data_IF_598445503598
#
_entry.id   IF_598445503598
#
_cell.length_a   1.000
_cell.length_b   1.000
_cell.length_c   1.000
_cell.angle_alpha   90.00
_cell.angle_beta   90.00
_cell.angle_gamma   90.00
#
_symmetry.space_group_name_H-M   'P 1'
#
loop_
_entity.id
_entity.type
_entity.pdbx_description
1 polymer ?
#
# COMPACT_ATOMS: atom_id res chain seq x y z
N UNK A 1 -22.57 23.99 -0.12
CA UNK A 1 -21.47 23.08 0.71
C UNK A 1 -20.04 22.75 -0.14
N UNK A 2 -19.15 22.67 -0.08
CA UNK A 2 -17.88 22.09 -0.86
C UNK A 2 -17.33 20.86 -1.06
N UNK A 3 -18.03 20.44 -1.88
CA UNK A 3 -17.07 18.86 -2.13
C UNK A 3 -15.91 18.96 -2.18
N UNK A 4 -14.95 18.24 -1.06
CA UNK A 4 -14.29 17.78 -1.03
C UNK A 4 -13.52 16.72 -1.19
N UNK A 5 -12.38 16.23 -2.07
CA UNK A 5 -11.35 15.54 -3.02
C UNK A 5 -11.71 14.01 -1.73
N UNK A 6 -11.56 14.03 0.16
CA UNK A 6 -11.35 13.37 0.99
C UNK A 6 -12.71 12.50 0.96
N UNK A 7 -14.36 13.38 0.46
CA UNK A 7 -15.24 12.39 0.78
C UNK A 7 -15.18 11.47 -0.47
N UNK A 8 -14.55 11.68 -1.12
CA UNK A 8 -14.69 10.23 -2.12
C UNK A 8 -13.53 9.11 -1.81
N UNK A 9 -12.44 9.63 -1.01
CA UNK A 9 -11.05 9.18 -0.26
C UNK A 9 -11.96 7.99 0.84
N UNK A 10 -11.51 6.09 0.82
CA UNK A 10 -11.29 5.72 2.25
C UNK A 10 -9.99 5.20 2.21
N UNK A 11 -9.40 5.21 3.55
CA UNK A 11 -8.22 5.33 4.13
C UNK A 11 -8.14 3.59 4.07
N UNK A 12 -7.18 2.90 3.48
CA UNK A 12 -6.77 1.73 3.28
C UNK A 12 -5.58 1.44 4.24
N UNK A 13 -4.84 2.02 3.66
CA UNK A 13 -2.98 1.25 4.34
C UNK A 13 -2.23 2.04 4.26
N UNK A 14 -1.08 1.27 5.33
CA UNK A 14 0.24 1.79 5.01
C UNK A 14 0.71 1.20 4.58
N UNK A 15 1.69 1.51 4.01
CA UNK A 15 2.92 0.63 2.99
C UNK A 15 4.09 0.29 3.74
N UNK A 16 4.84 -0.60 4.06
CA UNK A 16 5.80 -0.97 4.79
C UNK A 16 7.03 -2.18 4.08
N UNK A 17 8.04 -1.47 3.45
CA UNK A 17 8.78 -2.34 2.71
C UNK A 17 10.11 -2.91 3.84
N UNK A 18 9.79 -4.48 4.02
CA UNK A 18 10.53 -5.62 4.89
C UNK A 18 11.14 -6.37 3.55
N UNK A 19 12.46 -7.25 4.26
CA UNK A 19 13.38 -7.71 3.62
C UNK A 19 12.60 -9.18 3.21
N UNK A 20 11.47 -9.68 4.28
CA UNK A 20 10.49 -11.01 3.98
C UNK A 20 9.52 -10.77 4.58
N UNK A 21 7.92 -11.25 4.43
CA UNK A 21 6.86 -11.55 4.90
C UNK A 21 6.93 -11.97 6.21
N UNK A 22 7.68 -13.19 6.37
CA UNK A 22 7.60 -13.56 7.64
C UNK A 22 8.55 -12.89 8.28
N UNK A 23 9.38 -12.58 8.22
CA UNK A 23 10.13 -11.55 9.50
C UNK A 23 9.23 -10.20 9.59
N UNK A 24 9.15 -9.48 8.44
CA UNK A 24 8.13 -8.44 8.68
C UNK A 24 6.66 -8.97 9.70
N UNK A 25 6.08 -10.11 9.10
CA UNK A 25 4.90 -10.83 10.27
C UNK A 25 5.39 -10.74 11.59
N UNK A 26 6.60 -11.66 11.98
CA UNK A 26 7.04 -11.32 13.18
C UNK A 26 6.87 -9.94 14.15
N UNK A 27 7.77 -9.23 13.34
CA UNK A 27 8.22 -7.96 14.16
C UNK A 27 7.26 -7.22 14.53
N UNK A 28 5.86 -7.38 13.52
CA UNK A 28 4.74 -6.43 13.59
C UNK A 28 4.25 -7.01 14.86
N UNK A 29 4.01 -8.40 14.75
CA UNK A 29 3.64 -8.96 16.01
C UNK A 29 3.78 -9.02 17.33
N UNK A 30 5.10 -9.05 17.26
CA UNK A 30 6.07 -8.74 18.39
C UNK A 30 5.77 -7.39 19.05
N UNK A 31 5.98 -5.96 17.98
CA UNK A 31 5.62 -4.94 18.53
C UNK A 31 4.21 -4.00 18.75
N UNK A 32 3.35 -4.76 17.57
CA UNK A 32 2.23 -3.86 17.49
C UNK A 32 1.09 -5.42 17.67
N UNK A 33 1.65 -6.67 17.79
CA UNK A 33 0.51 -7.52 18.45
C UNK A 33 -0.55 -7.90 17.22
N UNK A 34 0.25 -7.71 15.64
CA UNK A 34 -0.89 -8.01 14.47
C UNK A 34 -0.83 -9.68 14.75
N UNK A 35 -1.78 -9.89 14.44
CA UNK A 35 -2.16 -11.72 14.40
C UNK A 35 -2.94 -11.71 12.86
N UNK A 36 -3.39 -11.01 12.47
CA UNK A 36 -5.10 -11.19 11.68
C UNK A 36 -4.49 -10.26 10.03
N UNK A 37 -4.20 -11.39 8.87
CA UNK A 37 -3.38 -11.36 8.02
C UNK A 37 -3.97 -11.53 6.96
N UNK A 38 -4.42 -11.20 5.62
CA UNK A 38 -4.68 -11.58 4.43
C UNK A 38 -3.48 -13.13 3.93
N UNK A 39 -4.13 -13.60 2.64
CA UNK A 39 -3.01 -14.37 2.17
C UNK A 39 -1.98 -13.42 1.84
N UNK A 40 -0.86 -14.04 1.34
CA UNK A 40 0.59 -13.39 0.79
C UNK A 40 -0.07 -13.60 -1.42
N UNK A 41 0.46 -12.66 -1.08
CA UNK A 41 0.30 -11.98 -2.82
C UNK A 41 1.57 -11.45 -3.80
N UNK A 42 1.64 -12.90 -4.77
CA UNK A 42 2.50 -12.42 -5.71
C UNK A 42 2.38 -11.21 -6.81
N UNK A 43 3.23 -10.68 -6.45
CA UNK A 43 3.01 -9.64 -7.65
C UNK A 43 4.25 -9.48 -8.80
N UNK A 44 4.11 -10.47 -9.82
CA UNK A 44 5.09 -10.22 -10.32
C UNK A 44 5.96 -9.29 -11.27
N UNK A 45 4.61 -8.80 -11.92
CA UNK A 45 4.45 -7.12 -12.45
C UNK A 45 5.49 -6.33 -12.41
N UNK A 46 5.39 -6.10 -10.58
CA UNK A 46 5.51 -5.11 -9.88
C UNK A 46 7.28 -5.90 -8.88
N UNK A 47 7.76 -6.71 -9.18
CA UNK A 47 8.47 -7.25 -8.53
C UNK A 47 8.27 -7.77 -7.07
N UNK A 48 7.57 -7.90 -6.45
CA UNK A 48 6.92 -7.73 -4.64
C UNK A 48 6.01 -9.16 -4.61
N UNK A 49 5.99 -9.66 -3.21
CA UNK A 49 5.58 -10.01 -2.42
C UNK A 49 4.97 -9.20 -1.30
N UNK A 50 3.47 -9.62 -1.68
CA UNK A 50 2.59 -8.20 -0.60
C UNK A 50 1.87 -9.24 0.43
N UNK A 51 1.28 -8.26 1.45
CA UNK A 51 0.55 -9.34 2.56
C UNK A 51 -0.22 -8.05 3.59
N UNK A 52 -0.98 -8.08 3.94
CA UNK A 52 -2.06 -7.14 4.84
C UNK A 52 -2.04 -7.89 5.60
N UNK A 53 -1.62 -6.70 6.93
CA UNK A 53 -2.18 -7.15 8.37
C UNK A 53 -2.69 -6.11 8.91
N UNK A 54 -3.69 -6.53 10.17
CA UNK A 54 -5.15 -5.00 10.20
C UNK A 54 -4.61 -5.37 12.28
N UNK A 55 -4.33 -4.14 12.60
CA UNK A 55 -4.05 -4.25 14.33
C UNK A 55 -5.46 -4.47 14.97
N UNK A 56 -5.52 -4.23 16.17
CA UNK A 56 -6.59 -4.40 17.12
C UNK A 56 -7.32 -3.11 17.01
N UNK A 57 -6.62 -1.80 16.53
CA UNK A 57 -7.56 -0.44 16.37
C UNK A 57 -7.69 -0.62 14.93
N UNK A 58 -7.96 -1.46 13.84
CA UNK A 58 -8.43 -1.16 13.28
C UNK A 58 -7.48 -0.73 11.66
N UNK A 59 -6.02 -0.30 12.15
CA UNK A 59 -5.31 0.07 11.26
C UNK A 59 -4.60 -1.10 10.05
N UNK A 60 -4.60 -0.90 9.17
CA UNK A 60 -4.31 -1.61 7.92
C UNK A 60 -2.76 -1.40 7.60
N UNK A 61 -1.77 -2.59 7.67
CA UNK A 61 -0.41 -2.49 7.31
C UNK A 61 -0.02 -3.19 6.39
N UNK A 62 0.46 -2.74 5.17
CA UNK A 62 1.04 -3.67 3.85
C UNK A 62 2.44 -3.83 3.99
N UNK A 63 3.00 -5.19 4.35
CA UNK A 63 3.92 -5.87 3.90
C UNK A 63 4.59 -6.05 2.50
N UNK A 64 5.86 -5.05 2.03
CA UNK A 64 6.31 -5.49 0.62
C UNK A 64 7.26 -5.77 0.87
N UNK A 65 7.38 -6.94 0.41
CA UNK A 65 8.88 -7.85 0.33
C UNK A 65 9.71 -7.70 -1.17
N UNK A 66 10.27 -7.94 -1.55
CA UNK A 66 11.15 -7.78 -3.08
C UNK A 66 10.92 -9.13 -3.18
N UNK A 67 10.76 -9.78 -4.65
CA UNK A 67 11.10 -11.00 -5.02
C UNK A 67 12.39 -10.96 -5.01
N UNK A 68 13.01 -10.26 -5.77
CA UNK A 68 14.79 -10.59 -5.69
C UNK A 68 15.27 -8.68 -5.99
N UNK A 69 16.57 -8.93 -7.00
CA UNK A 69 17.50 -7.55 -6.22
C UNK A 69 17.34 -6.45 -7.42
N UNK A 70 16.29 -7.15 -8.32
CA UNK A 70 15.84 -6.62 -9.71
C UNK A 70 14.43 -5.04 -8.76
N UNK A 71 13.53 -6.08 -7.81
CA UNK A 71 12.66 -5.42 -7.87
C UNK A 71 13.00 -3.89 -7.31
N UNK A 72 11.85 -3.14 -7.63
CA UNK A 72 11.76 -1.73 -7.04
C UNK A 72 11.88 -1.39 -5.94
N UNK A 73 11.59 -1.79 -4.59
CA UNK A 73 11.69 -1.53 -3.23
C UNK A 73 13.35 -2.27 -2.61
N UNK A 74 13.42 -3.07 -3.53
CA UNK A 74 15.13 -3.68 -3.07
C UNK A 74 16.26 -2.23 -2.91
N UNK A 75 16.43 -1.44 -3.40
CA UNK A 75 17.16 -0.01 -3.24
C UNK A 75 16.33 0.44 -1.64
N UNK A 76 15.02 0.74 -1.67
CA UNK A 76 14.56 1.47 -0.76
C UNK A 76 15.30 0.11 0.58
N UNK A 77 15.00 -0.75 1.07
CA UNK A 77 15.37 -1.46 1.43
C UNK A 77 16.80 -1.60 2.49
N UNK A 78 17.80 -2.22 1.20
CA UNK A 78 19.53 -1.74 1.37
C UNK A 78 19.76 -0.16 1.85
N UNK A 79 19.09 0.66 1.43
CA UNK A 79 19.70 1.80 2.11
C UNK A 79 18.86 2.16 3.39
N UNK A 80 17.58 1.36 4.14
CA UNK A 80 16.93 1.61 4.83
C UNK A 80 16.36 3.15 5.20
N UNK A 81 15.89 3.50 3.87
CA UNK A 81 14.99 4.68 3.53
C UNK A 81 13.77 4.46 2.94
N UNK A 82 12.87 5.19 3.80
CA UNK A 82 11.74 5.18 3.06
C UNK A 82 11.11 4.05 3.27
N UNK A 83 11.41 3.05 3.81
CA UNK A 83 10.92 1.96 4.64
C UNK A 83 9.46 1.83 4.68
N UNK A 84 9.05 2.68 4.97
CA UNK A 84 7.55 3.95 5.56
C UNK A 84 7.02 3.93 4.59
N UNK A 85 6.64 3.45 3.04
CA UNK A 85 6.86 3.74 1.99
C UNK A 85 5.44 4.58 1.61
N UNK A 86 4.60 4.12 1.65
CA UNK A 86 3.01 5.00 1.29
C UNK A 86 2.22 5.01 2.15
N UNK A 87 1.10 5.66 2.15
CA UNK A 87 0.01 5.84 2.45
C UNK A 87 -0.97 5.85 1.01
N UNK A 88 -2.14 5.04 1.59
CA UNK A 88 -3.15 4.38 0.38
C UNK A 88 -4.50 4.39 0.97
N UNK A 89 -4.95 5.33 -0.34
CA UNK A 89 -6.48 5.47 -0.21
C UNK A 89 -7.38 4.48 -1.20
N UNK A 90 -8.38 3.92 -1.22
CA UNK A 90 -9.47 3.47 -1.90
C UNK A 90 -10.44 4.59 -2.36
N UNK A 91 -10.66 4.98 -3.44
CA UNK A 91 -11.03 5.62 -4.77
C UNK A 91 -12.47 5.24 -5.70
N UNK A 92 -13.24 6.02 -6.26
CA UNK A 92 -14.09 5.77 -6.74
C UNK A 92 -13.77 5.56 -8.58
N UNK A 93 -12.41 6.79 -8.79
CA UNK A 93 -12.36 6.80 -9.84
C UNK A 93 -11.25 7.79 -9.75
N UNK A 94 -9.75 7.15 -9.95
CA UNK A 94 -8.38 7.47 -9.98
C UNK A 94 -8.44 8.81 -10.44
N UNK A 95 -8.91 8.90 -11.87
CA UNK A 95 -8.39 9.83 -12.66
C UNK A 95 -9.61 11.24 -12.59
N UNK A 96 -10.33 11.21 -11.40
CA UNK A 96 -11.13 12.48 -11.29
C UNK A 96 -10.26 12.95 -9.56
N UNK A 97 -9.60 11.90 -8.76
CA UNK A 97 -8.34 12.28 -7.74
C UNK A 97 -7.89 12.90 -8.07
N UNK A 98 -7.17 12.48 -9.60
CA UNK A 98 -5.56 12.86 -9.98
C UNK A 98 -5.48 14.42 -10.40
N UNK A 99 -6.63 14.36 -11.27
CA UNK A 99 -6.53 16.28 -11.12
C UNK A 99 -6.45 17.30 -10.46
N UNK A 100 -7.28 17.20 -9.03
CA UNK A 100 -6.86 17.50 -7.90
C UNK A 100 -5.57 17.30 -7.29
N UNK A 101 -4.91 16.03 -7.36
CA UNK A 101 -3.51 15.81 -6.71
C UNK A 101 -2.63 16.84 -7.89
N UNK A 102 -2.82 16.81 -9.23
CA UNK A 102 -2.12 17.40 -9.82
C UNK A 102 -1.90 19.11 -9.17
N UNK A 103 -3.08 19.73 -9.29
CA UNK A 103 -3.32 20.61 -8.61
C UNK A 103 -3.14 21.22 -7.42
N UNK A 104 -2.62 20.48 -6.66
CA UNK A 104 -1.78 20.68 -5.32
C UNK A 104 -0.02 19.15 -4.92
N UNK A 105 0.52 20.03 -6.33
CA UNK A 105 1.75 19.90 -6.13
C UNK A 105 2.10 18.40 -6.31
N UNK A 106 1.73 17.90 -6.38
CA UNK A 106 1.46 15.58 -6.39
C UNK A 106 1.85 15.89 -8.26
N UNK A 107 3.02 14.68 -8.35
CA UNK A 107 3.25 14.27 -9.79
C UNK A 107 2.73 12.54 -9.84
N UNK A 108 2.64 11.98 -10.74
CA UNK A 108 2.11 10.55 -10.70
C UNK A 108 3.71 9.92 -11.05
N UNK A 109 3.61 8.94 -10.54
CA UNK A 109 5.20 8.04 -10.34
C UNK A 109 4.32 6.43 -11.27
N UNK A 110 4.27 6.82 -12.80
CA UNK A 110 3.81 6.17 -13.85
C UNK A 110 2.64 6.03 -13.81
N UNK A 111 2.08 5.16 -15.03
CA UNK A 111 0.52 5.12 -15.29
C UNK A 111 -0.45 4.25 -14.04
N UNK A 112 -1.46 4.45 -14.32
CA UNK A 112 -2.59 3.45 -13.82
C UNK A 112 -2.04 1.79 -13.74
N UNK A 113 -1.93 1.15 -13.15
CA UNK A 113 -1.70 -0.63 -13.04
C UNK A 113 -2.91 -1.63 -12.45
N UNK A 114 -2.89 -2.25 -12.84
CA UNK A 114 -3.71 -3.93 -12.46
C UNK A 114 -2.97 -3.98 -11.34
N UNK A 115 -3.56 -4.60 -10.29
CA UNK A 115 -3.16 -5.49 -8.58
C UNK A 115 -3.63 -6.74 -8.42
N UNK A 116 -2.81 -7.59 -8.28
CA UNK A 116 -3.32 -8.54 -7.92
C UNK A 116 -3.86 -9.06 -6.60
N UNK A 117 -3.31 -8.00 -5.87
CA UNK A 117 -4.07 -7.81 -4.48
C UNK A 117 -5.23 -7.25 -4.53
N UNK A 118 -5.82 -6.76 -5.36
CA UNK A 118 -7.09 -5.77 -5.31
C UNK A 118 -7.76 -6.56 -6.33
N UNK A 119 -8.15 -7.74 -6.39
CA UNK A 119 -9.01 -8.29 -7.66
C UNK A 119 -8.59 -7.95 -8.89
N UNK A 120 -7.40 -7.66 -9.55
CA UNK A 120 -6.63 -7.06 -10.71
C UNK A 120 -7.78 -5.61 -11.37
N UNK A 121 -8.13 -5.03 -10.04
CA UNK A 121 -8.23 -3.06 -9.94
C UNK A 121 -7.16 -2.48 -10.01
N UNK A 122 -7.38 -1.02 -10.34
CA UNK A 122 -6.32 -0.75 -10.87
C UNK A 122 -5.90 0.10 -9.71
N UNK A 123 -4.15 0.50 -9.74
CA UNK A 123 -3.79 1.51 -9.03
C UNK A 123 -2.67 2.48 -9.47
N UNK A 124 -2.30 3.81 -8.64
CA UNK A 124 -1.65 4.29 -9.10
C UNK A 124 -0.89 5.49 -8.01
N UNK A 125 0.56 5.77 -8.29
CA UNK A 125 1.47 6.07 -7.00
C UNK A 125 1.52 7.24 -7.38
N UNK A 126 1.64 8.07 -6.74
CA UNK A 126 1.97 10.05 -6.48
C UNK A 126 2.18 10.25 -5.58
N UNK A 127 3.53 11.09 -5.97
CA UNK A 127 4.19 11.53 -5.22
C UNK A 127 4.09 13.21 -4.91
N UNK A 128 3.87 13.80 -3.34
CA UNK A 128 3.90 14.37 -3.24
C UNK A 128 5.03 15.85 -3.52
N UNK A 129 5.48 16.67 -4.04
CA UNK A 129 6.69 17.50 -4.27
C UNK A 129 6.93 18.54 -3.29
N UNK A 130 5.57 18.85 -2.77
CA UNK A 130 5.97 19.93 -1.20
C UNK A 130 6.32 18.87 0.00
N UNK A 131 5.77 17.92 0.20
CA UNK A 131 5.90 17.21 1.63
C UNK A 131 6.83 15.64 1.14
N UNK A 132 7.18 15.63 0.37
CA UNK A 132 7.83 14.06 -0.23
C UNK A 132 7.31 12.48 0.35
N UNK A 133 6.00 12.65 0.47
CA UNK A 133 5.66 11.51 0.58
C UNK A 133 5.25 10.73 -0.59
N UNK A 134 4.70 9.42 -0.35
CA UNK A 134 4.04 8.67 -1.57
C UNK A 134 2.85 8.48 -1.38
N UNK A 135 1.44 8.69 -2.27
CA UNK A 135 0.66 8.49 -1.95
C UNK A 135 -0.31 7.20 -3.15
N UNK A 136 -0.95 6.41 -2.32
CA UNK A 136 -1.34 5.13 -3.32
C UNK A 136 -3.03 5.63 -3.62
N UNK A 137 -3.36 5.42 -4.62
CA UNK A 137 -4.75 5.45 -4.89
C UNK A 137 -5.26 4.65 -5.47
N UNK A 138 -6.29 3.52 -4.81
CA UNK A 138 -6.78 2.43 -5.38
C UNK A 138 -8.08 2.49 -5.90
N UNK A 139 -8.43 2.05 -7.30
CA UNK A 139 -9.91 2.30 -7.80
C UNK A 139 -10.62 1.10 -7.71
N UNK A 140 -11.09 0.91 -6.24
CA UNK A 140 -11.61 -0.23 -6.29
C UNK A 140 -13.03 0.23 -4.79
N UNK A 141 -13.92 1.24 -4.90
CA UNK A 141 -14.52 1.03 -4.12
C UNK A 141 -15.30 0.15 -3.22
N UNK A 142 -15.28 -1.15 -3.74
CA UNK A 142 -16.13 -2.08 -3.30
C UNK A 142 -15.07 -3.17 -2.66
N UNK A 143 -14.38 -2.65 -2.37
CA UNK A 143 -12.97 -4.33 -2.32
C UNK A 143 -12.87 -3.78 -0.69
N UNK A 144 -13.13 -5.03 -0.01
CA UNK A 144 -12.39 -4.90 1.26
C UNK A 144 -11.09 -6.43 1.56
N UNK A 145 -10.09 -6.22 2.86
CA UNK A 145 -9.72 -6.91 2.40
C UNK A 145 -10.16 -8.36 3.72
N UNK A 146 -9.46 -9.69 2.99
CA UNK A 146 -9.62 -11.04 3.68
C UNK A 146 -9.00 -10.70 4.66
N UNK A 147 -9.31 -10.60 6.14
CA UNK A 147 -8.31 -11.24 7.04
C UNK A 147 -8.16 -12.41 7.84
N UNK A 148 -7.51 -13.47 8.08
CA UNK A 148 -7.34 -14.57 8.79
C UNK A 148 -6.80 -14.53 10.30
N UNK A 149 -6.74 -14.68 11.37
CA UNK A 149 -6.01 -14.92 12.31
C UNK A 149 -4.77 -15.80 12.14
N UNK A 150 -3.88 -15.32 12.53
CA UNK A 150 -2.57 -16.82 12.17
C UNK A 150 -1.52 -16.84 13.33
N UNK A 151 -1.13 -17.56 13.87
CA UNK A 151 -0.76 -17.96 14.69
C UNK A 151 1.13 -17.85 14.09
N UNK A 152 2.31 -16.74 14.78
CA UNK A 152 3.31 -16.61 14.32
C UNK A 152 4.33 -17.63 14.61
N UNK A 153 4.89 -18.05 13.73
CA UNK A 153 5.37 -19.57 14.00
C UNK A 153 7.42 -18.83 14.02
#
# INVERSE_FOLDING_TARGET
SIHMISDSMRFDHLGVVVPDLQIGRNHFFKIYGINNWTDEFFDELNGVRVQFGQSKDKVCYELIAPIDNKSPVYNVLSKKKNILNHIAYIVDAIAVCSEELLSNDFVPLGEPKKAVAYSLQRLQFFYSKEFGYILELIEAPNFYHDYTPQTPT
#
